data_IF_019834616298
#
_entry.id   IF_019834616298
#
_cell.length_a   1.000
_cell.length_b   1.000
_cell.length_c   1.000
_cell.angle_alpha   90.00
_cell.angle_beta   90.00
_cell.angle_gamma   90.00
#
_symmetry.space_group_name_H-M   'P 1'
#
loop_
_entity.id
_entity.type
_entity.pdbx_description
1 polymer ?
#
# COMPACT_ATOMS: atom_id res chain seq x y z
N UNK A 1 -45.50 -11.36 7.28
CA UNK A 1 -44.61 -10.10 8.15
C UNK A 1 -44.15 -11.27 9.11
N UNK A 2 -43.08 -12.07 8.91
CA UNK A 2 -42.46 -12.39 10.46
C UNK A 2 -41.41 -11.64 10.91
N UNK A 3 -41.56 -11.33 12.60
CA UNK A 3 -40.56 -10.24 12.92
C UNK A 3 -39.50 -11.02 13.02
N UNK A 4 -38.34 -9.86 12.88
CA UNK A 4 -37.05 -10.07 12.94
C UNK A 4 -36.53 -10.89 14.78
N UNK A 5 -35.54 -11.64 14.86
CA UNK A 5 -34.85 -11.71 16.43
C UNK A 5 -33.64 -10.90 16.57
N UNK A 6 -33.39 -10.55 17.68
CA UNK A 6 -32.24 -9.68 17.64
C UNK A 6 -31.17 -11.10 18.03
N UNK A 7 -29.63 -10.44 16.63
CA UNK A 7 -29.04 -11.62 16.48
C UNK A 7 -28.08 -10.94 18.09
N UNK A 8 -28.36 -10.61 19.39
CA UNK A 8 -27.52 -10.15 20.34
C UNK A 8 -27.21 -10.93 21.74
N UNK A 9 -26.91 -12.25 21.33
CA UNK A 9 -26.76 -13.26 22.19
C UNK A 9 -25.70 -14.60 21.30
N UNK A 10 -24.29 -13.86 21.44
CA UNK A 10 -23.08 -15.13 21.40
C UNK A 10 -21.91 -14.41 21.48
N UNK A 11 -21.67 -13.36 22.24
CA UNK A 11 -20.31 -13.14 22.77
C UNK A 11 -20.26 -12.96 24.21
N UNK A 12 -20.23 -14.03 24.81
CA UNK A 12 -19.98 -14.11 26.32
C UNK A 12 -19.37 -15.38 26.58
N UNK A 13 -18.11 -15.66 26.18
CA UNK A 13 -17.43 -17.19 26.38
C UNK A 13 -16.06 -16.65 25.78
N UNK A 14 -15.45 -15.61 26.10
CA UNK A 14 -13.81 -15.49 25.98
C UNK A 14 -13.15 -15.60 27.58
N UNK A 15 -11.88 -16.54 27.45
CA UNK A 15 -11.53 -16.68 28.67
C UNK A 15 -10.85 -15.52 29.37
N UNK A 16 -11.13 -15.38 30.78
CA UNK A 16 -10.17 -14.22 31.50
C UNK A 16 -8.87 -14.33 31.29
N UNK A 17 -8.46 -14.36 30.35
CA UNK A 17 -6.67 -14.89 30.51
C UNK A 17 -5.95 -13.74 29.68
N UNK A 18 -6.59 -12.82 29.31
CA UNK A 18 -6.19 -11.60 28.51
C UNK A 18 -6.06 -10.25 28.75
N UNK A 19 -5.38 -10.28 30.19
CA UNK A 19 -5.81 -8.99 31.43
C UNK A 19 -4.04 -9.15 32.08
N UNK A 20 -3.03 -9.55 31.93
CA UNK A 20 -1.91 -9.70 32.36
C UNK A 20 -1.34 -10.20 31.57
N UNK A 21 -0.54 -8.61 31.14
CA UNK A 21 1.06 -8.24 30.59
C UNK A 21 1.18 -6.75 29.82
N UNK A 22 0.81 -6.02 31.39
CA UNK A 22 1.31 -4.58 30.71
C UNK A 22 2.18 -4.17 31.70
N UNK A 23 3.22 -4.88 31.96
CA UNK A 23 4.49 -4.35 32.85
C UNK A 23 6.24 -4.86 32.27
N UNK A 24 6.19 -5.12 31.00
CA UNK A 24 7.49 -5.51 30.37
C UNK A 24 7.90 -4.09 29.52
N UNK A 25 9.09 -3.71 29.86
CA UNK A 25 9.37 -2.51 28.86
C UNK A 25 10.06 -3.35 27.72
N UNK A 26 9.63 -2.77 26.40
CA UNK A 26 9.98 -3.22 24.73
C UNK A 26 11.33 -3.82 25.24
N UNK A 27 11.65 -5.07 25.02
CA UNK A 27 13.39 -5.14 24.77
C UNK A 27 14.04 -4.10 24.13
N UNK A 28 14.68 -3.84 24.88
CA UNK A 28 16.05 -2.88 24.33
C UNK A 28 16.70 -3.50 23.29
N UNK A 29 16.23 -2.64 21.93
CA UNK A 29 16.60 -3.08 20.74
C UNK A 29 18.11 -2.79 20.64
N UNK A 30 19.20 -4.25 20.50
CA UNK A 30 20.62 -3.48 19.91
C UNK A 30 20.62 -2.40 19.26
N UNK A 31 21.80 -1.45 19.93
CA UNK A 31 21.89 -0.29 19.49
C UNK A 31 22.80 -1.02 18.23
N UNK A 32 22.48 -0.04 17.06
CA UNK A 32 23.28 -0.30 15.81
C UNK A 32 24.39 -0.23 16.14
N UNK A 33 25.19 -1.13 15.87
CA UNK A 33 26.53 -1.38 15.24
C UNK A 33 27.07 -0.32 14.84
N UNK A 34 28.02 0.63 15.12
CA UNK A 34 28.87 1.26 14.07
C UNK A 34 29.11 0.86 12.65
N UNK A 35 28.06 0.84 11.49
CA UNK A 35 28.46 0.51 10.56
C UNK A 35 28.95 1.73 9.21
N UNK A 36 30.21 1.84 9.67
CA UNK A 36 30.69 2.72 8.34
C UNK A 36 30.22 2.62 7.09
N UNK A 37 29.23 3.86 6.79
CA UNK A 37 28.67 4.46 5.56
C UNK A 37 27.85 3.50 4.48
N UNK A 38 26.61 2.82 4.79
CA UNK A 38 26.00 2.67 3.62
C UNK A 38 24.47 2.58 4.57
N UNK A 39 24.08 2.98 5.60
CA UNK A 39 22.65 3.13 5.78
C UNK A 39 21.48 3.20 4.93
N UNK A 40 20.40 2.70 5.22
CA UNK A 40 19.27 3.50 4.16
C UNK A 40 18.39 4.81 5.28
N UNK A 41 18.84 5.53 4.20
CA UNK A 41 18.01 6.67 4.76
C UNK A 41 16.36 6.36 4.85
N UNK A 42 15.47 6.41 5.74
CA UNK A 42 14.30 6.56 6.25
C UNK A 42 13.72 7.34 5.09
N UNK A 43 12.41 7.14 4.24
CA UNK A 43 12.02 7.87 3.61
C UNK A 43 12.45 8.01 2.12
N UNK A 44 14.02 7.63 1.65
CA UNK A 44 14.46 8.11 0.90
C UNK A 44 14.23 7.65 -0.47
N UNK A 45 13.46 6.31 -0.07
CA UNK A 45 12.66 5.67 -1.38
C UNK A 45 11.24 5.37 -1.54
N UNK A 46 10.66 5.84 -2.68
CA UNK A 46 9.16 6.29 -2.58
C UNK A 46 8.46 4.75 -3.44
N UNK A 47 7.47 4.14 -3.25
CA UNK A 47 6.50 3.84 -4.22
C UNK A 47 5.39 4.70 -4.79
N UNK A 48 5.70 5.22 -5.61
CA UNK A 48 4.51 5.68 -6.70
C UNK A 48 3.85 4.96 -7.34
N UNK A 49 1.96 5.30 -7.16
CA UNK A 49 1.26 4.65 -7.47
C UNK A 49 0.21 5.55 -9.11
N UNK A 50 -0.04 5.14 -10.04
CA UNK A 50 -0.48 5.71 -11.15
C UNK A 50 -0.86 4.92 -12.19
N UNK A 51 -2.59 5.53 -12.19
CA UNK A 51 -3.26 4.53 -13.05
C UNK A 51 -2.85 4.51 -14.68
N UNK A 52 -3.28 3.40 -15.60
CA UNK A 52 -3.02 4.28 -16.85
C UNK A 52 -4.18 3.39 -17.70
N UNK A 53 -4.83 3.63 -18.69
CA UNK A 53 -6.07 3.70 -19.33
C UNK A 53 -6.56 1.96 -20.17
N UNK A 54 -5.09 1.47 -20.63
CA UNK A 54 -4.74 0.32 -20.60
C UNK A 54 -3.25 -0.29 -20.32
N UNK A 55 -2.96 -1.78 -20.74
CA UNK A 55 -1.84 -2.53 -20.47
C UNK A 55 -0.59 -1.62 -21.52
N UNK A 56 -1.22 -1.23 -22.67
CA UNK A 56 -0.50 -0.78 -23.70
C UNK A 56 0.37 0.66 -23.21
N UNK A 57 -0.35 1.81 -22.77
CA UNK A 57 0.09 2.77 -22.27
C UNK A 57 0.85 2.24 -21.26
N UNK A 58 0.57 1.61 -20.54
CA UNK A 58 1.55 1.41 -19.14
C UNK A 58 2.73 0.88 -19.42
N UNK A 59 2.90 -0.21 -20.43
CA UNK A 59 3.88 -0.79 -20.53
C UNK A 59 4.98 0.44 -21.50
N UNK A 60 4.55 1.19 -22.30
CA UNK A 60 4.96 2.32 -22.81
C UNK A 60 5.88 3.28 -21.72
N UNK A 61 4.89 3.39 -20.86
CA UNK A 61 5.74 4.21 -19.79
C UNK A 61 6.57 3.83 -18.82
N UNK A 62 5.88 2.74 -18.34
CA UNK A 62 7.37 1.69 -17.23
C UNK A 62 8.69 1.41 -18.30
N UNK A 63 8.59 1.09 -19.77
CA UNK A 63 10.04 0.99 -20.44
C UNK A 63 10.48 2.24 -20.36
N UNK A 64 10.08 3.68 -20.43
CA UNK A 64 10.77 5.01 -21.10
C UNK A 64 10.96 5.34 -19.26
N UNK A 65 9.96 4.86 -17.90
CA UNK A 65 10.82 5.37 -17.18
C UNK A 65 12.01 5.00 -16.28
N UNK A 66 11.86 3.77 -16.53
CA UNK A 66 13.29 2.69 -16.50
C UNK A 66 14.04 3.20 -16.90
N UNK A 67 14.33 2.98 -18.24
CA UNK A 67 15.44 3.43 -19.52
C UNK A 67 15.79 4.92 -19.39
N UNK A 68 15.03 5.51 -18.80
CA UNK A 68 15.51 7.01 -18.27
C UNK A 68 15.95 7.34 -17.09
N UNK A 69 16.64 6.17 -15.89
CA UNK A 69 16.69 6.28 -15.05
C UNK A 69 15.92 6.95 -13.84
N UNK A 70 14.56 7.03 -14.23
CA UNK A 70 13.65 8.29 -13.00
C UNK A 70 13.00 6.73 -12.22
N UNK A 71 13.03 5.63 -12.71
CA UNK A 71 12.49 4.92 -11.28
C UNK A 71 12.92 3.44 -11.78
N UNK A 72 13.58 2.52 -10.74
CA UNK A 72 14.53 1.69 -10.80
C UNK A 72 13.29 0.10 -11.40
N UNK A 73 12.07 0.25 -11.03
CA UNK A 73 11.57 -0.79 -11.37
C UNK A 73 9.95 -0.33 -11.20
N UNK A 74 8.78 -1.04 -12.13
CA UNK A 74 7.57 -0.95 -12.39
C UNK A 74 6.96 -1.70 -12.06
N UNK A 75 5.69 -2.56 -11.19
CA UNK A 75 4.92 -3.33 -11.41
C UNK A 75 3.77 -3.01 -11.94
N UNK A 76 3.45 -3.76 -12.84
CA UNK A 76 2.17 -3.43 -13.64
C UNK A 76 0.81 -4.65 -13.25
N UNK A 77 -0.36 -4.16 -12.67
CA UNK A 77 -1.03 -4.80 -11.93
C UNK A 77 -2.66 -4.72 -12.66
N UNK A 78 -2.87 -5.52 -13.80
CA UNK A 78 -3.76 -5.21 -15.13
C UNK A 78 -5.08 -6.17 -14.58
N UNK A 79 -6.05 -5.35 -15.18
CA UNK A 79 -7.47 -5.54 -14.74
C UNK A 79 -8.09 -4.70 -13.03
N UNK A 80 -7.61 -3.64 -13.40
CA UNK A 80 -8.45 -2.65 -11.91
C UNK A 80 -9.36 -2.45 -12.57
N UNK A 81 -10.36 -2.15 -11.62
CA UNK A 81 -11.88 -1.12 -11.87
C UNK A 81 -11.49 0.12 -10.95
N UNK A 82 -11.67 1.76 -11.38
CA UNK A 82 -11.43 2.49 -10.81
C UNK A 82 -12.82 3.37 -11.05
N UNK A 83 -13.19 3.53 -9.71
CA UNK A 83 -14.72 3.85 -9.78
C UNK A 83 -14.42 5.55 -9.00
N UNK A 84 -15.02 6.52 -9.59
CA UNK A 84 -14.57 8.31 -8.88
C UNK A 84 -16.38 8.87 -9.78
N UNK A 85 -15.99 10.46 -8.85
CA UNK A 85 -17.01 10.83 -9.40
C UNK A 85 -16.70 11.65 -10.66
N UNK A 86 -17.30 12.09 -11.74
CA UNK A 86 -17.19 13.03 -12.37
C UNK A 86 -18.68 13.47 -13.26
N UNK A 87 -18.67 14.92 -13.21
CA UNK A 87 -19.64 15.73 -13.41
C UNK A 87 -21.24 15.32 -12.47
N UNK A 88 -20.82 14.90 -11.46
CA UNK A 88 -22.05 14.53 -10.72
C UNK A 88 -22.39 13.12 -10.88
N UNK A 89 -21.78 12.00 -11.58
CA UNK A 89 -22.40 10.80 -11.86
C UNK A 89 -21.02 9.93 -11.45
N UNK A 90 -21.29 8.67 -11.11
CA UNK A 90 -20.31 7.66 -10.71
C UNK A 90 -19.94 7.00 -12.21
N UNK A 91 -18.93 7.06 -12.36
CA UNK A 91 -18.08 6.39 -13.63
C UNK A 91 -17.36 5.29 -13.05
N UNK A 92 -17.36 4.53 -13.80
CA UNK A 92 -16.49 3.12 -13.38
C UNK A 92 -15.60 2.75 -15.20
N UNK A 93 -14.26 2.73 -14.96
CA UNK A 93 -13.17 2.97 -15.72
C UNK A 93 -12.21 1.26 -15.13
N UNK A 94 -12.29 0.27 -16.60
CA UNK A 94 -10.80 -0.27 -16.69
C UNK A 94 -9.63 0.09 -17.05
N UNK A 95 -8.93 -0.05 -16.13
CA UNK A 95 -7.74 0.34 -15.88
C UNK A 95 -6.50 -0.43 -15.73
N UNK A 96 -5.01 0.24 -15.70
CA UNK A 96 -3.51 -0.78 -15.22
C UNK A 96 -3.16 0.05 -14.36
N UNK A 97 -3.15 -0.27 -12.94
CA UNK A 97 -2.11 0.48 -12.11
C UNK A 97 -0.55 0.03 -11.74
N UNK A 98 -0.06 0.76 -11.93
CA UNK A 98 1.61 0.57 -11.66
C UNK A 98 1.95 1.38 -10.79
N UNK A 99 3.13 0.29 -9.75
CA UNK A 99 3.67 -0.15 -8.88
C UNK A 99 5.20 0.84 -9.20
N UNK A 100 5.48 1.98 -8.87
CA UNK A 100 6.95 2.65 -9.64
C UNK A 100 7.86 3.07 -8.09
N UNK A 101 8.94 2.39 -8.38
CA UNK A 101 10.19 2.29 -7.20
C UNK A 101 10.94 2.74 -8.01
N UNK A 102 11.00 4.57 -7.08
CA UNK A 102 12.11 5.14 -6.93
C UNK A 102 12.63 5.71 -5.87
N UNK A 103 13.29 6.76 -5.91
CA UNK A 103 14.16 7.50 -5.24
C UNK A 103 13.18 8.94 -4.81
N UNK A 104 12.93 8.75 -3.50
CA UNK A 104 12.02 9.74 -3.77
C UNK A 104 12.17 11.28 -3.99
N UNK A 105 13.72 11.86 -4.14
CA UNK A 105 13.89 12.78 -4.77
C UNK A 105 13.65 12.70 -6.30
N UNK A 106 13.30 11.75 -6.88
CA UNK A 106 13.15 11.72 -8.40
C UNK A 106 11.55 12.08 -8.38
N UNK A 107 10.77 11.80 -7.55
CA UNK A 107 9.31 11.56 -7.74
C UNK A 107 8.80 13.42 -8.41
N UNK A 108 8.67 14.47 -7.89
CA UNK A 108 9.09 15.90 -8.63
C UNK A 108 9.33 15.83 -10.21
#
# INVERSE_FOLDING_TARGET
>A
MPALLPVASRLLLLPRALLTMASGSPPTQPSPASDSGSGYVPGSVSAAFVTCPNEKVAKEIARAVVEKRLAACVNLIPQITSIYEWKGKIEEDSEVLMMIKTQSSLVP
#
